data_IF_806571831459
#
_entry.id   IF_806571831459
#
_cell.length_a   1.000
_cell.length_b   1.000
_cell.length_c   1.000
_cell.angle_alpha   90.00
_cell.angle_beta   90.00
_cell.angle_gamma   90.00
#
_symmetry.space_group_name_H-M   'P 1'
#
loop_
_entity.id
_entity.type
_entity.pdbx_description
1 polymer ?
#
# COMPACT_ATOMS: atom_id res chain seq x y z
N UNK A 1 -11.46 8.78 -37.78
CA UNK A 1 -10.11 9.86 -36.33
C UNK A 1 -9.42 8.89 -35.58
N UNK A 2 -8.20 8.68 -36.37
CA UNK A 2 -7.29 7.22 -36.29
C UNK A 2 -6.76 7.03 -34.63
N UNK A 3 -7.35 6.30 -34.38
CA UNK A 3 -6.33 5.73 -33.02
C UNK A 3 -5.15 5.15 -33.37
N UNK A 4 -3.58 5.78 -32.89
CA UNK A 4 -2.60 6.23 -33.38
C UNK A 4 -2.37 4.38 -32.49
N UNK A 5 -1.61 3.10 -33.05
CA UNK A 5 -1.65 1.61 -32.58
C UNK A 5 -0.43 1.35 -31.86
N UNK A 6 0.08 2.52 -31.16
CA UNK A 6 1.47 2.32 -30.01
C UNK A 6 1.32 3.47 -28.79
N UNK A 7 0.16 3.46 -27.98
CA UNK A 7 0.55 4.35 -26.83
C UNK A 7 1.15 3.23 -25.84
N UNK A 8 2.26 3.55 -26.16
CA UNK A 8 2.99 2.23 -24.56
C UNK A 8 1.93 2.53 -23.21
N UNK A 9 1.74 2.00 -22.95
CA UNK A 9 0.51 1.32 -21.57
C UNK A 9 2.11 2.05 -20.54
N UNK A 10 2.38 2.98 -20.09
CA UNK A 10 3.23 3.37 -19.19
C UNK A 10 2.12 2.74 -17.30
N UNK A 11 2.80 1.78 -17.06
CA UNK A 11 2.57 1.00 -15.48
C UNK A 11 3.34 2.36 -14.62
N UNK A 12 2.27 2.13 -13.91
CA UNK A 12 3.18 2.79 -12.30
C UNK A 12 3.03 1.77 -11.08
N UNK A 13 4.35 1.73 -10.34
CA UNK A 13 4.12 0.27 -9.70
C UNK A 13 4.66 1.51 -8.07
N UNK A 14 3.96 0.91 -7.12
CA UNK A 14 4.74 1.42 -5.64
C UNK A 14 4.96 0.08 -4.87
N UNK A 15 6.32 0.45 -4.34
CA UNK A 15 7.05 -0.87 -3.51
C UNK A 15 6.92 0.03 -2.32
N UNK A 16 6.30 -0.53 -1.61
CA UNK A 16 6.39 -0.40 0.30
C UNK A 16 8.22 -1.21 0.66
N UNK A 17 8.29 -0.87 1.60
CA UNK A 17 9.75 -1.49 1.95
C UNK A 17 11.02 -1.24 1.08
N UNK A 18 10.86 -0.91 -0.13
CA UNK A 18 11.99 -0.62 -1.06
C UNK A 18 13.15 -0.38 -0.46
N UNK A 19 13.78 -0.04 0.15
CA UNK A 19 15.34 -0.16 1.20
C UNK A 19 15.53 -1.20 1.73
N UNK A 20 14.28 -2.18 1.74
CA UNK A 20 14.56 -3.45 2.44
C UNK A 20 15.66 -4.78 1.26
N UNK A 21 15.81 -5.39 2.24
CA UNK A 21 16.65 -6.79 1.35
C UNK A 21 15.92 -7.41 0.10
N UNK A 22 14.70 -7.17 0.03
CA UNK A 22 13.60 -7.87 -0.79
C UNK A 22 13.53 -6.68 -2.13
N UNK A 23 13.24 -5.80 -1.43
CA UNK A 23 12.43 -4.31 -1.78
C UNK A 23 13.64 -3.23 -3.00
N UNK A 24 15.23 -3.77 -2.40
CA UNK A 24 16.50 -3.26 -3.39
C UNK A 24 16.33 -4.40 -4.20
N UNK A 25 15.95 -5.71 -4.44
CA UNK A 25 16.48 -6.54 -5.86
C UNK A 25 14.86 -6.36 -6.56
N UNK A 26 13.99 -5.83 -6.14
CA UNK A 26 12.47 -5.32 -7.11
C UNK A 26 12.67 -3.98 -7.89
N UNK A 27 13.06 -3.19 -6.76
CA UNK A 27 13.05 -1.84 -7.51
C UNK A 27 14.36 -1.58 -8.67
N UNK A 28 13.94 -1.39 -10.06
CA UNK A 28 14.90 -1.31 -10.69
C UNK A 28 14.93 -0.09 -11.98
N UNK A 29 15.16 0.35 -13.02
CA UNK A 29 15.46 1.34 -13.81
C UNK A 29 14.25 1.82 -13.47
N UNK A 30 14.10 3.43 -13.76
CA UNK A 30 12.78 4.24 -13.60
C UNK A 30 12.60 4.32 -11.91
N UNK A 31 12.98 3.48 -10.41
CA UNK A 31 13.20 3.90 -9.58
C UNK A 31 12.99 5.41 -9.12
N UNK A 32 12.03 6.08 -8.47
CA UNK A 32 12.31 7.11 -7.38
C UNK A 32 11.93 6.72 -6.15
N UNK A 33 12.26 6.90 -5.52
CA UNK A 33 12.70 7.02 -4.07
C UNK A 33 11.80 8.07 -3.15
N UNK A 34 10.97 7.80 -2.62
CA UNK A 34 9.67 8.32 -1.42
C UNK A 34 10.18 7.92 -0.39
N UNK A 35 11.06 8.96 0.72
CA UNK A 35 11.25 8.66 2.10
C UNK A 35 10.17 8.82 3.04
N UNK A 36 9.29 7.55 3.20
CA UNK A 36 7.61 7.69 3.91
C UNK A 36 7.72 6.64 4.70
N UNK A 37 6.75 6.95 6.02
CA UNK A 37 6.30 6.28 7.27
C UNK A 37 5.04 5.66 6.48
N UNK A 38 5.05 4.12 6.35
CA UNK A 38 3.51 3.83 5.69
C UNK A 38 2.46 4.25 6.44
N UNK A 39 2.48 4.66 7.95
CA UNK A 39 1.87 4.72 9.01
C UNK A 39 1.29 5.45 9.54
N UNK A 40 1.81 6.73 8.37
CA UNK A 40 1.69 8.05 8.14
C UNK A 40 0.37 8.15 7.18
N UNK A 41 -0.79 8.67 7.66
CA UNK A 41 -1.80 8.36 6.82
C UNK A 41 -1.90 9.43 6.05
N UNK A 42 -1.82 10.68 6.29
CA UNK A 42 -1.59 11.76 5.39
C UNK A 42 -0.68 11.99 4.94
N UNK A 43 0.85 11.34 4.77
CA UNK A 43 1.83 11.31 3.83
C UNK A 43 1.23 10.71 2.81
N UNK A 44 1.02 9.09 3.41
CA UNK A 44 0.80 8.14 2.49
C UNK A 44 -0.66 8.04 1.33
N UNK A 45 -1.23 8.85 1.71
CA UNK A 45 -2.62 9.75 1.24
C UNK A 45 -2.32 10.26 0.18
N UNK A 46 -1.29 11.64 0.78
CA UNK A 46 -0.45 12.50 -1.01
C UNK A 46 0.16 12.10 -1.61
N UNK A 47 0.99 10.96 -1.39
CA UNK A 47 1.73 10.01 -2.10
C UNK A 47 0.92 9.41 -3.58
N UNK A 48 -0.21 8.50 -2.76
CA UNK A 48 -1.41 8.14 -3.83
C UNK A 48 -2.28 8.81 -4.63
N UNK A 49 -2.13 10.00 -4.20
CA UNK A 49 -2.81 11.08 -5.06
C UNK A 49 -2.01 11.72 -6.17
N UNK A 50 -1.01 11.76 -5.91
CA UNK A 50 0.42 12.05 -6.63
C UNK A 50 0.56 11.03 -7.81
N UNK A 51 1.29 10.14 -7.05
CA UNK A 51 2.04 9.16 -7.92
C UNK A 51 0.29 7.86 -8.93
N UNK A 52 -0.48 8.05 -8.35
CA UNK A 52 -1.43 7.10 -8.80
C UNK A 52 -1.24 5.69 -9.12
N UNK A 53 -0.33 4.96 -8.15
CA UNK A 53 -0.17 3.51 -8.84
C UNK A 53 -1.24 2.66 -9.25
N UNK A 54 -1.01 2.04 -10.28
CA UNK A 54 -1.62 0.93 -11.02
C UNK A 54 -1.66 -0.19 -9.83
N UNK A 55 -0.28 -0.78 -9.33
CA UNK A 55 0.03 -2.01 -8.26
C UNK A 55 0.78 -1.38 -7.11
N UNK A 56 0.51 -1.76 -6.36
CA UNK A 56 1.31 -2.06 -4.88
C UNK A 56 1.91 -3.34 -5.02
N UNK A 57 3.14 -3.22 -4.62
CA UNK A 57 4.31 -4.69 -3.96
C UNK A 57 4.07 -3.80 -2.84
N UNK A 58 3.36 -4.52 -1.53
CA UNK A 58 3.98 -4.02 -0.03
C UNK A 58 4.79 -5.00 0.33
N UNK A 59 5.78 -4.24 0.75
CA UNK A 59 7.00 -5.40 1.42
C UNK A 59 7.20 -4.67 2.61
N UNK A 60 6.99 -3.80 2.98
CA UNK A 60 7.35 -3.16 4.52
C UNK A 60 6.60 -3.90 5.70
N UNK A 61 7.51 -4.36 6.56
CA UNK A 61 6.84 -4.68 7.61
C UNK A 61 8.28 -4.78 8.68
N UNK A 62 7.97 -4.68 10.03
CA UNK A 62 8.97 -5.43 10.72
C UNK A 62 9.13 -6.80 11.14
N UNK A 63 10.48 -6.71 10.62
CA UNK A 63 10.70 -8.58 10.77
C UNK A 63 11.79 -8.68 12.04
N UNK A 64 11.54 -9.89 12.82
CA UNK A 64 12.72 -10.48 14.04
C UNK A 64 11.12 -10.96 15.02
N UNK A 65 11.17 -12.79 15.44
CA UNK A 65 9.93 -12.51 16.33
C UNK A 65 10.34 -12.34 17.81
N UNK A 66 11.76 -12.16 17.93
CA UNK A 66 12.27 -11.99 19.76
C UNK A 66 11.97 -10.66 20.08
N UNK A 67 12.39 -9.55 18.97
CA UNK A 67 12.32 -7.87 19.19
C UNK A 67 11.13 -7.53 19.07
N UNK A 68 9.87 -8.41 18.31
CA UNK A 68 8.34 -8.23 18.70
C UNK A 68 7.70 -8.44 19.94
N UNK A 69 8.64 -9.48 20.65
CA UNK A 69 8.28 -9.68 21.96
C UNK A 69 8.26 -8.36 22.60
N UNK A 70 9.37 -7.94 22.79
CA UNK A 70 9.70 -7.11 24.00
C UNK A 70 9.13 -5.39 23.21
N UNK A 71 8.91 -5.17 22.42
CA UNK A 71 8.70 -3.96 21.29
C UNK A 71 7.50 -4.06 20.58
N UNK A 72 6.44 -4.50 21.10
CA UNK A 72 4.83 -5.05 20.60
C UNK A 72 4.78 -3.60 19.91
N UNK A 73 4.40 -2.50 20.43
CA UNK A 73 4.25 -1.00 19.85
C UNK A 73 4.63 -1.18 18.65
N UNK A 74 6.15 -1.75 17.75
CA UNK A 74 6.69 -1.09 16.59
C UNK A 74 5.84 -1.73 16.01
N UNK A 75 5.89 -3.01 16.33
CA UNK A 75 5.36 -4.21 15.15
C UNK A 75 3.80 -3.75 15.05
N UNK A 76 2.96 -3.54 16.10
CA UNK A 76 1.59 -2.68 15.73
C UNK A 76 1.75 -1.67 15.03
N UNK A 77 2.46 -0.62 14.74
CA UNK A 77 2.98 0.61 14.12
C UNK A 77 3.17 0.16 12.33
N UNK A 78 3.95 -0.74 12.50
CA UNK A 78 4.43 -1.13 11.03
C UNK A 78 3.31 -1.98 10.11
N UNK A 79 3.40 -3.07 11.18
CA UNK A 79 2.70 -4.60 10.73
C UNK A 79 1.04 -4.60 10.73
N UNK A 80 1.05 -3.57 11.47
CA UNK A 80 -1.08 -3.47 11.46
C UNK A 80 -1.67 -2.29 10.95
N UNK A 81 -1.00 -1.28 11.27
CA UNK A 81 -1.57 0.66 11.22
C UNK A 81 -0.90 0.66 9.70
N UNK A 82 0.78 0.60 9.22
CA UNK A 82 0.86 0.48 7.94
C UNK A 82 0.23 -0.48 7.10
N UNK A 83 0.44 -1.47 7.49
CA UNK A 83 -0.70 -2.37 6.72
C UNK A 83 -2.00 -2.18 6.25
N UNK A 84 -3.05 -1.50 7.35
CA UNK A 84 -4.46 -0.93 6.88
C UNK A 84 -4.30 0.27 5.71
N UNK A 85 -3.31 1.08 6.10
CA UNK A 85 -3.50 2.08 5.02
C UNK A 85 -2.99 1.99 4.06
N UNK A 86 -2.33 0.77 3.70
CA UNK A 86 -2.32 0.30 2.49
C UNK A 86 -3.21 0.45 1.74
N UNK A 87 -3.70 -1.29 2.37
CA UNK A 87 -5.36 -1.65 1.91
C UNK A 87 -6.56 -0.09 1.68
N UNK A 88 -6.33 0.68 2.64
CA UNK A 88 -7.56 1.64 2.25
C UNK A 88 -7.04 2.95 1.27
N UNK A 89 -5.93 2.54 1.23
CA UNK A 89 -5.65 3.66 -0.07
C UNK A 89 -5.04 2.97 -1.59
N UNK A 90 -5.45 1.71 -1.06
CA UNK A 90 -5.69 0.94 -2.47
C UNK A 90 -7.39 0.52 -3.26
N UNK A 91 -8.10 1.15 -2.16
CA UNK A 91 -9.66 0.27 -1.62
C UNK A 91 -9.96 1.67 -1.12
N UNK A 92 -10.09 2.84 -1.44
CA UNK A 92 -10.99 4.12 -0.24
C UNK A 92 -12.27 3.34 -0.28
N UNK A 93 -13.15 3.43 0.52
CA UNK A 93 -14.64 2.85 1.05
C UNK A 93 -15.39 4.38 0.79
N UNK A 94 -16.46 4.88 0.25
CA UNK A 94 -17.81 5.75 0.62
C UNK A 94 -18.69 5.32 0.90
N UNK A 95 -19.28 5.78 1.91
CA UNK A 95 -20.59 5.50 2.12
C UNK A 95 -21.75 4.85 0.70
N UNK A 96 -21.39 5.26 -0.04
CA UNK A 96 -22.36 5.33 -1.57
C UNK A 96 -21.63 3.97 -2.03
N UNK A 97 -20.37 2.97 -2.00
CA UNK A 97 -20.07 2.26 -1.95
C UNK A 97 -20.65 1.14 -1.46
N UNK A 98 -20.92 0.17 -2.68
CA UNK A 98 -21.00 -1.38 -1.96
C UNK A 98 -20.55 -2.26 -0.93
N UNK A 99 -21.19 -2.99 -0.04
CA UNK A 99 -20.17 -3.59 0.76
C UNK A 99 -19.94 -4.84 0.48
N UNK A 100 -20.26 -5.33 -0.65
CA UNK A 100 -20.01 -6.40 -0.83
C UNK A 100 -19.47 -6.86 -2.34
N UNK A 101 -18.50 -6.25 -2.72
CA UNK A 101 -17.42 -6.12 -4.41
C UNK A 101 -16.98 -5.04 -4.69
N UNK A 102 -15.83 -4.73 -4.78
CA UNK A 102 -15.01 -5.46 -3.94
C UNK A 102 -15.22 -5.27 -2.53
N UNK A 103 -14.75 -6.60 -1.62
CA UNK A 103 -15.09 -5.82 -0.35
C UNK A 103 -13.85 -5.15 -0.05
N UNK A 104 -14.03 -4.12 0.76
CA UNK A 104 -13.57 -3.02 1.02
C UNK A 104 -12.83 -3.41 2.63
N UNK A 105 -11.87 -2.63 3.56
CA UNK A 105 -11.25 -3.19 4.76
C UNK A 105 -13.14 -2.97 5.13
N UNK A 106 -13.28 -2.02 5.51
CA UNK A 106 -14.51 -1.50 6.43
C UNK A 106 -15.76 -2.43 6.09
N UNK A 107 -15.50 -3.23 5.27
CA UNK A 107 -16.79 -3.90 4.34
C UNK A 107 -16.15 -5.40 5.51
N UNK A 108 -15.14 -5.69 4.91
CA UNK A 108 -14.36 -6.77 5.96
C UNK A 108 -14.80 -6.95 7.21
N UNK A 109 -13.96 -5.49 7.92
CA UNK A 109 -15.20 -5.50 9.53
C UNK A 109 -16.09 -5.61 9.87
N UNK A 110 -17.19 -5.17 8.78
CA UNK A 110 -18.19 -5.45 9.59
C UNK A 110 -18.75 -6.43 9.00
N UNK A 111 -18.39 -7.15 7.98
CA UNK A 111 -18.67 -9.09 8.09
C UNK A 111 -18.49 -9.68 8.85
N UNK A 112 -17.40 -9.40 9.55
CA UNK A 112 -16.49 -10.48 10.66
C UNK A 112 -17.29 -10.49 11.76
N UNK A 113 -18.01 -9.44 12.10
CA UNK A 113 -18.78 -8.80 13.18
C UNK A 113 -20.42 -9.70 12.88
N UNK A 114 -20.51 -10.42 11.90
CA UNK A 114 -21.89 -10.86 12.01
C UNK A 114 -21.56 -12.45 11.88
#
# INVERSE_FOLDING_TARGET
LGTSPNQEISMKVLVTGAAGFIGRAVCRDGFVFHKLDIADWDALNNLFAAEKPDYVIHLAAQAGVRYSIDNPHVYAQSNLVGHTNILEACLPFSEDDRVDAPVSFYAATKKANE
#
